data_IF_139179066175
#
_entry.id   IF_139179066175
#
_cell.length_a   1.000
_cell.length_b   1.000
_cell.length_c   1.000
_cell.angle_alpha   90.00
_cell.angle_beta   90.00
_cell.angle_gamma   90.00
#
_symmetry.space_group_name_H-M   'P 1'
#
loop_
_entity.id
_entity.type
_entity.pdbx_description
1 polymer ?
#
# COMPACT_ATOMS: atom_id res chain seq x y z
N UNK A 1 3.71 18.36 -1.03
CA UNK A 1 4.34 18.41 -2.28
C UNK A 1 3.33 17.14 -3.06
N UNK A 2 3.58 16.59 -2.44
CA UNK A 2 3.16 14.83 -2.95
C UNK A 2 1.54 14.64 -3.32
N UNK A 3 0.68 15.07 -1.87
CA UNK A 3 -0.38 15.73 -2.03
C UNK A 3 -1.39 16.76 -2.81
N UNK A 4 -0.28 17.92 -2.98
CA UNK A 4 -0.81 18.96 -4.02
C UNK A 4 -1.07 18.55 -5.16
N UNK A 5 -0.77 17.43 -5.86
CA UNK A 5 -1.26 16.27 -7.16
C UNK A 5 -2.05 15.47 -6.82
N UNK A 6 -3.37 16.33 -7.83
CA UNK A 6 -4.61 15.35 -8.31
C UNK A 6 -4.05 13.48 -8.34
N UNK A 7 -3.07 13.63 -9.24
CA UNK A 7 -3.01 12.42 -9.69
C UNK A 7 -2.38 11.30 -9.10
N UNK A 8 -1.53 12.35 -7.69
CA UNK A 8 -0.82 11.06 -6.44
C UNK A 8 -2.25 10.38 -6.07
N UNK A 9 -3.33 10.99 -5.96
CA UNK A 9 -4.49 10.56 -5.41
C UNK A 9 -5.43 10.04 -6.22
N UNK A 10 -5.50 10.00 -7.35
CA UNK A 10 -6.30 8.90 -8.61
C UNK A 10 -5.21 7.70 -8.43
N UNK A 11 -4.09 7.63 -8.62
CA UNK A 11 -3.81 6.36 -8.54
C UNK A 11 -3.46 5.58 -7.28
N UNK A 12 -3.22 5.88 -5.88
CA UNK A 12 -3.98 5.62 -4.68
C UNK A 12 -4.86 5.07 -4.74
N UNK A 13 -6.09 5.82 -5.48
CA UNK A 13 -7.64 5.37 -5.47
C UNK A 13 -7.49 4.26 -5.99
N UNK A 14 -7.33 4.24 -6.87
CA UNK A 14 -7.08 2.99 -8.19
C UNK A 14 -6.35 2.01 -7.53
N UNK A 15 -5.33 1.72 -6.71
CA UNK A 15 -4.93 1.04 -6.16
C UNK A 15 -5.04 0.31 -5.31
N UNK A 16 -5.73 1.06 -4.35
CA UNK A 16 -6.82 0.73 -3.13
C UNK A 16 -8.21 -0.40 -3.87
N UNK A 17 -8.60 0.37 -4.33
CA UNK A 17 -10.01 -0.48 -5.31
C UNK A 17 -9.83 -1.77 -5.61
N UNK A 18 -8.37 -1.68 -7.09
CA UNK A 18 -8.08 -2.90 -6.98
C UNK A 18 -7.44 -4.39 -6.04
N UNK A 19 -7.16 -3.69 -4.83
CA UNK A 19 -6.78 -4.19 -3.62
C UNK A 19 -8.36 -5.16 -2.90
N UNK A 20 -8.87 -3.78 -2.52
CA UNK A 20 -10.16 -4.42 -2.11
C UNK A 20 -10.76 -5.33 -2.86
N UNK A 21 -10.93 -5.23 -4.49
CA UNK A 21 -11.39 -6.25 -5.39
C UNK A 21 -11.18 -7.65 -4.83
N UNK A 22 -9.75 -7.90 -5.00
CA UNK A 22 -8.64 -8.97 -5.01
C UNK A 22 -8.33 -10.09 -3.47
N UNK A 23 -8.09 -8.86 -2.12
CA UNK A 23 -7.42 -9.22 -1.30
C UNK A 23 -8.84 -10.29 -0.71
N UNK A 24 -10.00 -10.00 -0.83
CA UNK A 24 -11.48 -11.43 -0.23
C UNK A 24 -10.57 -12.30 -0.89
N UNK A 25 -10.51 -12.51 -2.39
CA UNK A 25 -10.52 -13.88 -3.18
C UNK A 25 -8.65 -14.64 -2.53
N UNK A 26 -7.74 -13.61 -2.14
CA UNK A 26 -6.56 -14.30 -1.91
C UNK A 26 -6.82 -14.88 -0.38
N UNK A 27 -7.50 -13.77 0.87
CA UNK A 27 -7.67 -14.98 1.78
C UNK A 27 -8.24 -15.90 1.98
N UNK A 28 -9.33 -16.33 1.39
CA UNK A 28 -9.48 -17.46 0.77
C UNK A 28 -9.25 -18.78 -0.01
N UNK A 29 -7.68 -17.97 -0.23
CA UNK A 29 -6.78 -19.05 -0.75
C UNK A 29 -5.93 -19.56 0.48
N UNK A 30 -4.89 -20.59 0.60
CA UNK A 30 -4.36 -21.19 1.45
C UNK A 30 -3.12 -20.20 1.87
N UNK A 31 -3.21 -19.27 0.92
CA UNK A 31 -1.66 -18.41 1.84
C UNK A 31 -1.75 -17.77 2.74
N UNK A 32 -0.81 -17.80 3.79
CA UNK A 32 -0.38 -16.94 4.77
C UNK A 32 -0.11 -15.32 4.80
N UNK A 33 0.18 -15.17 3.72
CA UNK A 33 0.59 -14.07 3.43
C UNK A 33 0.29 -12.98 2.04
N UNK A 34 0.18 -11.85 2.31
CA UNK A 34 -0.14 -11.36 1.07
C UNK A 34 1.07 -10.49 0.92
N UNK A 35 2.46 -9.93 0.18
CA UNK A 35 3.04 -9.25 -0.34
C UNK A 35 2.78 -7.61 -1.06
N UNK A 36 2.71 -6.89 -0.95
CA UNK A 36 2.72 -6.12 -1.78
C UNK A 36 3.49 -4.57 -1.93
N UNK A 37 4.87 -4.69 -3.38
CA UNK A 37 5.81 -4.07 -3.50
C UNK A 37 5.39 -2.45 -3.87
N UNK A 38 5.86 -1.67 -3.20
CA UNK A 38 5.81 -0.51 -3.97
C UNK A 38 7.20 0.52 -4.17
N UNK A 39 7.59 0.55 -5.40
CA UNK A 39 8.96 1.26 -5.52
C UNK A 39 8.76 2.65 -6.06
N UNK A 40 9.98 3.32 -5.59
CA UNK A 40 10.61 3.95 -6.80
C UNK A 40 11.60 4.64 -6.60
N UNK A 41 13.10 5.11 -7.56
CA UNK A 41 14.18 4.87 -7.74
C UNK A 41 14.85 4.87 -6.76
N UNK A 42 14.24 6.21 -5.54
CA UNK A 42 15.07 5.50 -4.08
C UNK A 42 14.75 5.39 -3.02
N UNK A 43 13.50 4.71 -2.77
CA UNK A 43 12.81 4.02 -1.97
C UNK A 43 12.50 4.71 -0.78
N UNK A 44 12.70 5.93 -0.64
CA UNK A 44 12.64 6.69 0.20
C UNK A 44 11.45 8.49 0.56
N UNK A 45 10.60 8.44 -0.68
CA UNK A 45 9.69 9.99 -0.80
C UNK A 45 8.67 9.15 -1.17
N UNK A 46 8.56 8.70 -2.40
CA UNK A 46 7.02 8.73 -3.43
C UNK A 46 6.23 6.80 -2.46
N UNK A 47 7.55 5.77 -3.00
CA UNK A 47 6.87 4.75 -2.11
C UNK A 47 6.82 4.43 -0.51
N UNK A 48 7.35 5.57 -0.38
CA UNK A 48 7.37 5.25 1.35
C UNK A 48 5.61 5.67 1.33
N UNK A 49 5.18 7.35 1.13
CA UNK A 49 3.97 7.94 0.90
C UNK A 49 2.93 6.83 0.46
N UNK A 50 3.24 6.38 -0.64
CA UNK A 50 2.22 5.17 -1.04
C UNK A 50 1.60 4.63 -0.67
N UNK A 51 3.02 3.69 0.51
CA UNK A 51 2.72 2.88 0.91
C UNK A 51 2.12 2.82 2.46
N UNK A 52 2.87 4.02 2.95
CA UNK A 52 1.58 4.40 4.15
C UNK A 52 0.12 5.19 3.49
N UNK A 53 -0.24 5.37 2.67
CA UNK A 53 -1.53 6.01 2.31
C UNK A 53 -2.34 4.54 1.68
N UNK A 54 -1.83 3.73 1.30
CA UNK A 54 -2.26 2.31 1.03
C UNK A 54 -2.79 1.75 2.04
N UNK A 55 -1.56 1.14 3.13
CA UNK A 55 -1.91 0.54 4.02
C UNK A 55 -2.64 0.84 5.01
N UNK A 56 -3.01 2.66 5.29
CA UNK A 56 -3.67 3.02 6.39
C UNK A 56 -5.49 2.95 5.57
N UNK A 57 -5.49 2.56 4.46
CA UNK A 57 -6.73 2.61 4.12
C UNK A 57 -7.22 1.21 4.34
N UNK A 58 -6.19 0.30 3.72
CA UNK A 58 -6.90 -1.12 3.40
C UNK A 58 -6.49 -1.99 5.44
N UNK A 59 -6.03 -1.20 6.14
CA UNK A 59 -5.72 -1.18 7.80
C UNK A 59 -7.32 -1.32 8.21
N UNK A 60 -8.26 -0.35 7.44
CA UNK A 60 -9.57 0.13 8.30
C UNK A 60 -10.82 -0.96 7.77
N UNK A 61 -10.32 -2.18 6.39
CA UNK A 61 -11.15 -2.58 6.18
C UNK A 61 -10.62 -4.40 6.64
N UNK A 62 -9.37 -4.68 6.42
CA UNK A 62 -8.55 -5.81 6.45
C UNK A 62 -7.87 -6.30 7.94
N UNK A 63 -8.16 -7.40 8.51
CA UNK A 63 -7.23 -7.22 9.68
C UNK A 63 -5.29 -7.73 9.10
N UNK A 64 -4.45 -7.34 10.21
CA UNK A 64 -3.13 -8.01 10.10
C UNK A 64 -2.65 -6.88 9.00
N UNK A 65 -3.20 -5.57 8.68
CA UNK A 65 -1.81 -5.22 7.70
C UNK A 65 -0.61 -4.26 7.98
N UNK A 66 0.01 -4.75 8.09
CA UNK A 66 1.18 -4.11 8.41
C UNK A 66 2.28 -3.48 6.53
N UNK A 67 2.48 -2.38 7.30
CA UNK A 67 3.35 -1.51 6.09
C UNK A 67 5.35 -1.02 6.56
N UNK A 68 6.04 -1.61 5.28
CA UNK A 68 7.62 -1.88 6.24
C UNK A 68 8.32 -1.22 5.04
N UNK A 69 9.25 -0.26 5.53
CA UNK A 69 9.78 0.35 4.73
C UNK A 69 11.16 0.02 4.58
N UNK A 70 11.43 -1.02 3.59
CA UNK A 70 12.75 -1.19 2.96
C UNK A 70 14.24 -0.94 3.35
N UNK A 71 13.79 0.73 2.31
CA UNK A 71 15.24 1.08 2.29
C UNK A 71 14.90 2.59 3.21
N UNK A 72 14.40 2.72 4.44
CA UNK A 72 13.78 3.42 5.51
C UNK A 72 14.85 3.13 6.60
N UNK A 73 15.66 3.54 7.20
CA UNK A 73 16.03 3.63 8.61
C UNK A 73 15.13 2.82 9.36
N UNK A 74 15.20 1.79 10.57
CA UNK A 74 14.23 1.52 11.23
C UNK A 74 13.76 2.73 12.29
N UNK A 75 12.33 3.26 12.50
CA UNK A 75 12.21 3.76 13.51
C UNK A 75 12.10 3.65 14.81
#
# INVERSE_FOLDING_TARGET
FLESHDQTHEVATDIIDMLRRWIPMYQASQRAYLSIGIGCTGGKHRSVYMAERIGHALAAEFAAVTVVHRDMPAS
#
